data_IF_252456433120
#
_entry.id   IF_252456433120
#
_cell.length_a   1.000
_cell.length_b   1.000
_cell.length_c   1.000
_cell.angle_alpha   90.00
_cell.angle_beta   90.00
_cell.angle_gamma   90.00
#
_symmetry.space_group_name_H-M   'P 1'
#
loop_
_entity.id
_entity.type
_entity.pdbx_description
1 polymer ?
#
# COMPACT_ATOMS: atom_id res chain seq x y z
N UNK A 1 -5.67 -25.16 21.17
CA UNK A 1 -6.26 -23.90 20.60
C UNK A 1 -4.99 -22.57 20.95
N UNK A 2 -4.69 -22.46 19.56
CA UNK A 2 -4.22 -20.61 19.66
C UNK A 2 -4.39 -19.88 18.89
N UNK A 3 -5.21 -18.83 19.51
CA UNK A 3 -6.16 -18.10 19.20
C UNK A 3 -4.91 -16.85 18.38
N UNK A 4 -5.25 -16.36 17.50
CA UNK A 4 -4.65 -15.70 16.26
C UNK A 4 -4.94 -14.27 16.45
N UNK A 5 -4.23 -12.95 16.94
CA UNK A 5 -5.18 -11.40 17.51
C UNK A 5 -4.62 -10.98 16.16
N UNK A 6 -5.95 -10.75 15.86
CA UNK A 6 -6.16 -9.47 14.46
C UNK A 6 -6.40 -8.27 15.14
N UNK A 7 -4.98 -7.16 15.00
CA UNK A 7 -5.37 -5.91 15.08
C UNK A 7 -6.24 -5.09 14.19
N UNK A 8 -7.32 -5.18 14.54
CA UNK A 8 -8.46 -3.78 14.49
C UNK A 8 -7.98 -2.20 14.18
N UNK A 9 -7.99 -2.30 12.86
CA UNK A 9 -7.78 -0.93 12.44
C UNK A 9 -8.74 -0.01 12.55
N UNK A 10 -8.76 1.13 13.88
CA UNK A 10 -10.19 1.76 14.24
C UNK A 10 -10.80 2.68 12.83
N UNK A 11 -11.29 3.09 12.00
CA UNK A 11 -11.57 4.23 11.48
C UNK A 11 -12.58 4.98 12.12
N UNK A 12 -12.18 6.00 12.37
CA UNK A 12 -12.73 7.43 12.55
C UNK A 12 -12.78 7.78 11.56
N UNK A 13 -14.02 8.38 10.76
CA UNK A 13 -14.53 8.55 9.47
C UNK A 13 -15.00 10.43 9.78
N UNK A 14 -15.07 11.43 9.44
CA UNK A 14 -15.70 12.36 9.11
C UNK A 14 -14.81 13.37 8.39
N UNK A 15 -15.24 13.78 7.21
CA UNK A 15 -16.73 14.38 7.07
C UNK A 15 -17.04 14.56 5.37
N UNK A 16 -18.08 14.82 5.09
CA UNK A 16 -18.80 15.07 3.71
C UNK A 16 -18.22 16.66 3.18
N UNK A 17 -18.16 16.50 1.21
CA UNK A 17 -18.81 17.57 0.75
C UNK A 17 -19.38 16.78 -0.82
N UNK A 18 -19.81 17.13 -1.82
CA UNK A 18 -20.18 16.83 -2.50
C UNK A 18 -19.90 18.19 -4.05
N UNK A 19 -18.91 18.01 -5.04
CA UNK A 19 -18.73 18.30 -6.03
C UNK A 19 -19.33 18.41 -7.72
N UNK A 20 -20.24 18.82 -7.58
CA UNK A 20 -20.93 18.90 -9.03
C UNK A 20 -20.12 19.36 -10.37
N UNK A 21 -20.57 18.90 -11.39
CA UNK A 21 -19.45 19.23 -12.49
C UNK A 21 -19.57 20.60 -13.48
N UNK A 22 -18.46 21.11 -13.55
CA UNK A 22 -18.74 22.13 -14.36
C UNK A 22 -17.26 22.33 -15.69
N UNK A 23 -18.29 22.31 -16.70
CA UNK A 23 -16.87 22.10 -18.31
C UNK A 23 -15.82 23.28 -17.72
N UNK A 24 -14.57 22.42 -18.57
CA UNK A 24 -13.80 23.04 -19.28
C UNK A 24 -12.73 23.80 -18.23
N UNK A 25 -11.89 23.74 -18.17
CA UNK A 25 -10.59 23.85 -17.40
C UNK A 25 -9.40 22.89 -17.76
N UNK A 26 -8.30 23.54 -18.43
CA UNK A 26 -6.55 22.74 -18.61
C UNK A 26 -6.83 22.02 -17.10
N UNK A 27 -6.92 20.83 -17.53
CA UNK A 27 -6.60 20.06 -15.56
C UNK A 27 -4.42 19.57 -15.66
N UNK A 28 -4.24 21.04 -14.88
CA UNK A 28 -2.97 20.46 -13.94
C UNK A 28 -3.37 19.25 -12.95
N UNK A 29 -4.75 19.43 -13.06
CA UNK A 29 -4.76 17.95 -12.04
C UNK A 29 -4.37 16.81 -12.35
N UNK A 30 -4.06 16.21 -13.77
CA UNK A 30 -4.13 14.81 -14.15
C UNK A 30 -2.56 14.47 -13.82
N UNK A 31 -1.82 15.45 -13.05
CA UNK A 31 -0.10 14.65 -13.24
C UNK A 31 0.03 14.43 -11.38
N UNK A 32 -0.82 14.24 -10.66
CA UNK A 32 -1.00 14.02 -9.12
C UNK A 32 -1.45 12.06 -9.38
N UNK A 33 0.09 11.63 -9.42
CA UNK A 33 0.03 10.09 -9.19
C UNK A 33 0.03 9.79 -7.93
N UNK A 34 -0.40 9.01 -7.10
CA UNK A 34 -0.35 8.41 -6.04
C UNK A 34 1.00 7.14 -6.31
N UNK A 35 1.87 7.44 -5.48
CA UNK A 35 3.06 6.61 -5.23
C UNK A 35 3.25 6.06 -3.86
N UNK A 36 2.83 4.34 -3.88
CA UNK A 36 3.05 3.58 -2.76
C UNK A 36 4.23 3.01 -3.05
N UNK A 37 4.88 2.40 -1.91
CA UNK A 37 6.06 1.77 -1.59
C UNK A 37 5.99 1.08 -0.91
N UNK A 38 6.06 -0.57 -1.14
CA UNK A 38 5.65 -1.66 -0.29
C UNK A 38 7.07 -2.32 -0.28
N UNK A 39 7.79 -2.07 1.28
CA UNK A 39 8.85 -3.10 1.10
C UNK A 39 8.77 -4.36 1.96
N UNK A 40 9.17 -5.51 1.50
CA UNK A 40 9.55 -6.63 2.14
C UNK A 40 10.87 -7.49 2.12
N UNK A 41 10.86 -8.66 3.01
CA UNK A 41 12.45 -9.46 3.04
C UNK A 41 11.71 -10.69 2.16
N UNK A 42 12.16 -11.02 0.78
CA UNK A 42 11.66 -12.39 -0.29
C UNK A 42 10.54 -12.34 -0.73
N UNK A 43 9.51 -11.25 -0.60
CA UNK A 43 8.05 -12.25 -0.43
C UNK A 43 7.75 -11.39 -2.10
N UNK A 44 8.73 -10.47 -2.23
CA UNK A 44 7.72 -10.31 -4.07
C UNK A 44 8.69 -11.26 -4.93
N UNK A 45 7.74 -11.36 -5.85
CA UNK A 45 8.41 -12.01 -7.29
C UNK A 45 7.23 -11.28 -8.41
N UNK A 46 7.20 -11.77 -9.49
CA UNK A 46 6.38 -11.16 -10.62
C UNK A 46 4.99 -11.62 -10.64
N UNK A 47 5.05 -12.60 -10.46
CA UNK A 47 3.67 -12.87 -10.59
C UNK A 47 2.65 -13.14 -9.20
N UNK A 48 3.16 -12.86 -7.99
CA UNK A 48 3.05 -12.35 -6.67
C UNK A 48 2.78 -10.64 -6.78
N UNK A 49 3.70 -9.97 -7.51
CA UNK A 49 3.36 -8.18 -7.52
C UNK A 49 1.94 -7.81 -8.69
N UNK A 50 1.60 -8.78 -9.36
CA UNK A 50 0.33 -8.72 -10.33
C UNK A 50 -0.65 -8.64 -9.23
N UNK A 51 -0.80 -9.95 -8.26
CA UNK A 51 -1.64 -9.83 -7.19
C UNK A 51 -1.83 -9.08 -6.61
N UNK A 52 -0.66 -8.61 -5.73
CA UNK A 52 -0.67 -7.60 -4.68
C UNK A 52 -1.39 -5.82 -5.28
N UNK A 53 -0.75 -5.66 -6.55
CA UNK A 53 -0.70 -4.55 -6.59
C UNK A 53 -2.64 -4.47 -7.81
N UNK A 54 -3.51 -5.59 -7.79
CA UNK A 54 -4.71 -5.67 -7.82
C UNK A 54 -4.81 -5.38 -6.95
N UNK A 55 -5.09 -6.04 -5.30
CA UNK A 55 -5.82 -5.57 -4.22
C UNK A 55 -5.27 -4.44 -3.47
N UNK A 56 -4.22 -4.61 -3.28
CA UNK A 56 -3.93 -2.30 -3.36
C UNK A 56 -4.44 -1.66 -4.24
N UNK A 57 -5.07 -1.26 -5.40
CA UNK A 57 -5.38 -0.98 -6.10
C UNK A 57 -7.07 -0.81 -5.88
N UNK A 58 -7.41 -2.12 -5.41
CA UNK A 58 -8.84 -1.95 -5.32
C UNK A 58 -9.03 -1.59 -3.82
N UNK A 59 -8.57 -1.98 -2.89
CA UNK A 59 -8.34 -1.21 -1.46
C UNK A 59 -8.21 0.71 -1.82
N UNK A 60 -7.05 1.25 -2.34
CA UNK A 60 -7.29 2.52 -2.55
C UNK A 60 -8.25 3.32 -3.16
N UNK A 61 -9.36 2.47 -4.46
CA UNK A 61 -10.56 2.83 -5.00
C UNK A 61 -11.69 3.05 -3.79
N UNK A 62 -11.47 1.82 -3.04
CA UNK A 62 -12.19 1.79 -1.68
C UNK A 62 -12.44 2.85 -1.39
N UNK A 63 -11.18 2.97 -0.29
CA UNK A 63 -10.12 3.87 1.00
C UNK A 63 -11.22 5.44 0.21
N UNK A 64 -9.84 5.89 -0.80
CA UNK A 64 -9.72 6.98 -1.23
C UNK A 64 -10.41 7.54 -2.45
N UNK A 65 -11.35 6.93 -3.19
CA UNK A 65 -12.00 7.08 -4.01
C UNK A 65 -10.94 7.43 -5.40
N UNK A 66 -9.62 6.90 -5.17
CA UNK A 66 -8.77 7.26 -6.15
C UNK A 66 -8.68 6.35 -7.46
N UNK A 67 -8.73 6.62 -8.56
CA UNK A 67 -8.82 5.56 -9.88
C UNK A 67 -7.43 4.61 -9.44
N UNK A 68 -7.55 3.22 -10.00
CA UNK A 68 -6.50 2.59 -9.85
C UNK A 68 -5.09 3.29 -11.01
N UNK A 69 -5.64 3.83 -12.39
CA UNK A 69 -5.04 4.21 -13.22
C UNK A 69 -4.11 5.59 -12.73
N UNK A 70 -3.93 6.64 -11.62
CA UNK A 70 -3.01 7.29 -11.36
C UNK A 70 -2.60 6.59 -10.14
N UNK A 71 -2.27 5.08 -9.43
CA UNK A 71 -1.78 4.67 -8.49
C UNK A 71 -0.01 3.82 -9.27
N UNK A 72 0.96 4.27 -8.53
CA UNK A 72 2.05 3.53 -9.02
C UNK A 72 2.75 2.82 -7.37
N UNK A 73 2.48 1.45 -7.67
CA UNK A 73 3.50 1.02 -6.70
C UNK A 73 4.79 -0.08 -7.30
N UNK A 74 5.62 0.48 -5.94
CA UNK A 74 6.71 0.06 -6.17
C UNK A 74 7.22 -1.26 -5.00
N UNK A 75 7.43 -2.61 -5.47
CA UNK A 75 8.05 -3.07 -4.51
C UNK A 75 9.02 -3.33 -4.68
N UNK A 76 9.84 -3.48 -3.36
CA UNK A 76 11.15 -3.65 -3.10
C UNK A 76 11.48 -4.94 -2.08
N UNK A 77 12.28 -5.26 -2.70
CA UNK A 77 12.71 -6.63 -1.99
C UNK A 77 14.05 -5.98 -1.15
N UNK A 78 13.95 -6.34 0.16
CA UNK A 78 15.19 -6.07 1.33
C UNK A 78 15.89 -7.09 1.83
N UNK A 79 17.11 -6.60 1.75
CA UNK A 79 18.28 -7.84 2.20
C UNK A 79 17.63 -7.69 3.46
N UNK A 80 17.92 -9.02 4.37
CA UNK A 80 17.51 -9.08 6.13
C UNK A 80 18.38 -8.56 6.89
N UNK A 81 19.88 -8.58 6.40
CA UNK A 81 20.93 -7.78 6.92
C UNK A 81 20.50 -6.44 7.32
N UNK A 82 20.12 -5.92 6.52
CA UNK A 82 20.02 -4.18 6.15
C UNK A 82 18.78 -3.88 7.07
N UNK A 83 18.39 -4.73 7.88
CA UNK A 83 16.84 -4.76 8.59
C UNK A 83 16.93 -4.95 9.99
N UNK A 84 16.80 -3.92 11.21
CA UNK A 84 16.52 -3.95 12.07
C UNK A 84 15.15 -4.29 12.34
N UNK A 85 15.31 -5.50 13.57
CA UNK A 85 14.24 -5.80 14.65
C UNK A 85 14.41 -6.35 15.96
N UNK A 86 13.73 -5.72 16.84
CA UNK A 86 14.48 -6.15 18.21
C UNK A 86 15.58 -6.20 18.82
N UNK A 87 16.49 -5.23 18.34
CA UNK A 87 17.78 -5.09 18.93
C UNK A 87 18.90 -6.16 18.41
N UNK A 88 18.30 -6.91 17.24
CA UNK A 88 19.22 -7.68 16.11
C UNK A 88 19.00 -7.46 14.52
N UNK A 89 19.27 -7.79 13.86
CA UNK A 89 19.16 -7.91 12.71
C UNK A 89 17.81 -8.97 12.28
N UNK A 90 16.87 -9.01 11.17
CA UNK A 90 16.09 -10.01 10.47
C UNK A 90 16.89 -11.07 10.09
N UNK A 91 18.12 -11.16 9.70
CA UNK A 91 18.93 -12.47 9.03
C UNK A 91 19.32 -13.20 10.65
N UNK A 92 19.64 -12.62 11.55
CA UNK A 92 20.08 -13.27 13.11
C UNK A 92 18.43 -13.74 13.36
N UNK A 93 17.23 -13.28 13.44
CA UNK A 93 15.92 -13.67 13.71
C UNK A 93 15.59 -14.99 13.21
N UNK A 94 15.75 -14.77 11.89
CA UNK A 94 15.59 -16.07 10.57
C UNK A 94 16.33 -17.45 10.90
N UNK A 95 17.34 -17.38 11.87
CA UNK A 95 18.26 -18.68 11.92
C UNK A 95 17.77 -19.35 13.15
N UNK A 96 16.86 -18.84 13.99
CA UNK A 96 16.45 -19.60 15.36
C UNK A 96 14.67 -20.11 14.60
#
# INVERSE_FOLDING_TARGET
MRSSTVAEINPKCSSTTPLNPRKGKLNIISLLKLISTVKSIGSFAADKNIKYSASIAEFIKKTLSIDPAYCIIHFLNLNPEDIGCNGTTMKELMKK
#
